data_IF_609742406836
#
_entry.id   IF_609742406836
#
_cell.length_a   1.000
_cell.length_b   1.000
_cell.length_c   1.000
_cell.angle_alpha   90.00
_cell.angle_beta   90.00
_cell.angle_gamma   90.00
#
_symmetry.space_group_name_H-M   'P 1'
#
loop_
_entity.id
_entity.type
_entity.pdbx_description
1 polymer ?
#
# COMPACT_ATOMS: atom_id res chain seq x y z
N UNK A 1 -50.26 54.33 8.18
CA UNK A 1 -48.50 53.56 8.55
C UNK A 1 -48.20 52.91 6.87
N UNK A 2 -46.88 52.31 6.93
CA UNK A 2 -46.42 51.20 6.13
C UNK A 2 -47.12 50.13 6.38
N UNK A 3 -47.52 49.60 5.49
CA UNK A 3 -48.09 47.87 6.04
C UNK A 3 -47.08 47.21 5.72
N UNK A 4 -46.69 46.33 6.46
CA UNK A 4 -46.14 45.21 6.15
C UNK A 4 -46.04 44.47 5.31
N UNK A 5 -44.59 43.47 4.42
CA UNK A 5 -45.27 42.81 3.04
C UNK A 5 -46.45 42.03 3.07
N UNK A 6 -46.41 40.99 4.27
CA UNK A 6 -47.50 40.05 4.16
C UNK A 6 -48.60 40.56 4.47
N UNK A 7 -48.91 42.29 5.27
CA UNK A 7 -50.50 42.68 5.11
C UNK A 7 -50.92 42.79 3.93
N UNK A 8 -50.27 42.65 2.46
CA UNK A 8 -50.55 42.54 1.27
C UNK A 8 -51.29 41.30 0.75
N UNK A 9 -51.17 40.44 1.46
CA UNK A 9 -51.73 38.68 1.13
C UNK A 9 -53.07 38.52 1.06
N UNK A 10 -54.29 38.68 -0.02
CA UNK A 10 -55.16 38.78 0.22
C UNK A 10 -55.52 37.83 0.29
N UNK A 11 -55.17 35.98 -0.10
CA UNK A 11 -55.33 34.75 -0.33
C UNK A 11 -54.26 34.34 0.97
N UNK A 12 -54.97 33.85 2.15
CA UNK A 12 -54.32 33.43 3.30
C UNK A 12 -53.99 32.15 2.78
N UNK A 13 -55.26 31.59 2.73
CA UNK A 13 -55.03 30.21 2.48
C UNK A 13 -54.58 29.22 1.23
N UNK A 14 -54.95 30.36 0.28
CA UNK A 14 -53.66 29.61 -1.25
C UNK A 14 -52.28 29.60 -0.47
N UNK A 15 -51.93 30.66 -0.16
CA UNK A 15 -50.42 30.67 0.58
C UNK A 15 -49.95 29.73 1.62
N UNK A 16 -51.32 29.22 2.47
CA UNK A 16 -50.85 27.87 3.03
C UNK A 16 -50.87 26.97 2.50
N UNK A 17 -51.76 26.10 1.82
CA UNK A 17 -51.43 25.71 0.87
C UNK A 17 -50.24 24.88 0.24
N UNK A 18 -49.91 26.20 -0.41
CA UNK A 18 -48.76 25.99 -1.08
C UNK A 18 -47.27 26.01 -0.12
N UNK A 19 -47.48 26.34 0.78
CA UNK A 19 -46.40 26.21 1.68
C UNK A 19 -46.76 24.95 2.45
N UNK A 20 -47.80 24.19 2.57
CA UNK A 20 -47.46 22.75 2.84
C UNK A 20 -47.43 22.04 1.99
N UNK A 21 -47.47 21.93 0.44
CA UNK A 21 -47.56 21.22 -0.62
C UNK A 21 -45.60 21.60 -0.33
N UNK A 22 -45.28 22.52 -0.63
CA UNK A 22 -43.29 22.89 -0.22
C UNK A 22 -43.12 21.87 0.39
N UNK A 23 -43.97 21.85 1.87
CA UNK A 23 -43.55 20.96 3.10
C UNK A 23 -43.32 19.91 2.55
N UNK A 24 -44.30 19.17 1.95
CA UNK A 24 -44.25 17.53 1.94
C UNK A 24 -43.60 17.31 0.80
N UNK A 25 -43.40 18.07 -0.35
CA UNK A 25 -42.12 18.03 -1.47
C UNK A 25 -40.62 18.14 -1.05
N UNK A 26 -40.37 18.69 -0.05
CA UNK A 26 -39.35 18.91 0.78
C UNK A 26 -38.95 17.64 1.97
N UNK A 27 -39.77 17.68 2.45
CA UNK A 27 -40.33 16.14 3.15
C UNK A 27 -39.87 14.93 2.63
N UNK A 28 -40.55 14.34 0.87
CA UNK A 28 -39.99 13.77 0.51
C UNK A 28 -38.61 13.65 -0.42
N UNK A 29 -38.73 14.81 -0.81
CA UNK A 29 -37.23 15.09 -1.25
C UNK A 29 -36.09 14.52 -0.47
N UNK A 30 -36.20 15.00 1.05
CA UNK A 30 -35.21 14.74 2.28
C UNK A 30 -35.40 13.06 2.44
N UNK A 31 -36.35 12.24 2.34
CA UNK A 31 -36.61 11.11 2.26
C UNK A 31 -36.14 10.11 1.29
N UNK A 32 -36.27 10.55 0.07
CA UNK A 32 -35.20 10.23 -1.07
C UNK A 32 -33.89 9.90 -0.62
N UNK A 33 -32.95 11.24 -0.38
CA UNK A 33 -31.89 11.61 -0.42
C UNK A 33 -31.33 10.71 0.92
N UNK A 34 -32.14 10.74 2.38
CA UNK A 34 -31.52 9.95 3.53
C UNK A 34 -31.49 7.87 2.54
N UNK A 35 -32.53 7.81 2.17
CA UNK A 35 -32.50 6.40 1.91
C UNK A 35 -31.38 6.21 0.56
N UNK A 36 -30.96 6.93 -0.22
CA UNK A 36 -29.71 7.19 -1.34
C UNK A 36 -28.95 6.87 -0.51
N UNK A 37 -28.72 7.98 0.53
CA UNK A 37 -27.34 8.24 1.44
C UNK A 37 -27.21 6.61 2.29
N UNK A 38 -28.22 6.09 2.77
CA UNK A 38 -28.31 4.77 3.92
C UNK A 38 -27.43 3.77 2.63
N UNK A 39 -28.16 3.74 1.43
CA UNK A 39 -27.57 2.94 0.30
C UNK A 39 -26.26 2.80 0.11
N UNK A 40 -25.69 4.36 -0.23
CA UNK A 40 -24.53 4.34 -0.18
C UNK A 40 -23.35 4.07 0.76
N UNK A 41 -23.84 4.36 2.23
CA UNK A 41 -22.84 4.01 3.27
C UNK A 41 -22.97 2.27 3.36
N UNK A 42 -23.95 1.48 3.14
CA UNK A 42 -24.08 0.25 3.12
C UNK A 42 -23.14 -0.56 2.18
N UNK A 43 -23.16 0.11 1.08
CA UNK A 43 -22.03 -0.07 0.13
C UNK A 43 -21.01 -0.28 0.66
N UNK A 44 -20.49 1.22 1.29
CA UNK A 44 -18.82 1.75 1.60
C UNK A 44 -18.68 0.87 2.78
N UNK A 45 -19.62 0.92 3.92
CA UNK A 45 -18.85 -0.31 4.82
C UNK A 45 -18.94 -1.55 4.47
N UNK A 46 -19.75 -2.18 3.82
CA UNK A 46 -19.11 -3.37 2.96
C UNK A 46 -17.76 -3.79 2.45
N UNK A 47 -17.54 -2.71 1.76
CA UNK A 47 -16.24 -2.42 0.51
C UNK A 47 -15.03 -2.15 2.06
N UNK A 48 -15.71 -1.55 2.61
CA UNK A 48 -14.25 -0.85 3.91
C UNK A 48 -14.33 -2.68 4.56
N UNK A 49 -15.25 -3.07 5.05
CA UNK A 49 -14.96 -4.63 5.81
C UNK A 49 -14.04 -5.52 5.13
N UNK A 50 -14.41 -5.40 3.20
CA UNK A 50 -13.83 -6.37 2.75
C UNK A 50 -12.32 -6.08 2.65
N UNK A 51 -11.96 -5.15 1.96
CA UNK A 51 -10.88 -4.68 1.18
C UNK A 51 -9.98 -3.74 2.25
N UNK A 52 -10.38 -3.80 3.72
CA UNK A 52 -9.57 -2.87 4.10
C UNK A 52 -9.29 -3.25 5.92
N UNK A 53 -10.63 -3.64 6.33
CA UNK A 53 -10.22 -4.56 7.80
C UNK A 53 -9.99 -5.54 7.98
N UNK A 54 -9.71 -6.26 7.08
CA UNK A 54 -9.97 -7.69 6.07
C UNK A 54 -7.39 -7.92 6.24
N UNK A 55 -7.24 -6.44 6.02
CA UNK A 55 -5.84 -6.30 5.25
C UNK A 55 -4.82 -6.29 6.83
N UNK A 56 -3.85 -7.07 6.78
CA UNK A 56 -2.79 -6.56 8.07
C UNK A 56 -1.91 -5.85 7.42
N UNK A 57 -2.13 -5.50 6.01
CA UNK A 57 -1.18 -4.65 5.44
C UNK A 57 -2.42 -3.71 4.22
N UNK A 58 -2.48 -2.62 4.76
CA UNK A 58 -3.95 -1.58 3.41
C UNK A 58 -2.48 -1.11 2.27
N UNK A 59 -3.12 -1.12 1.06
CA UNK A 59 -2.89 -0.51 0.34
C UNK A 59 -2.56 0.83 0.34
N UNK A 60 -1.54 1.46 0.12
CA UNK A 60 -0.37 2.60 0.19
C UNK A 60 0.25 3.03 -1.42
N UNK A 61 0.44 4.22 -1.49
CA UNK A 61 1.03 5.01 -2.61
C UNK A 61 1.59 5.94 -1.95
N UNK A 62 3.28 6.07 -2.91
CA UNK A 62 4.29 6.90 -2.41
C UNK A 62 4.75 7.40 -3.64
N UNK A 63 4.21 8.60 -4.13
CA UNK A 63 4.26 9.54 -5.15
C UNK A 63 6.04 10.15 -5.02
N UNK A 64 6.36 10.49 -6.08
CA UNK A 64 7.81 11.35 -5.83
C UNK A 64 7.37 13.31 -5.98
N UNK A 65 8.58 14.06 -6.45
CA UNK A 65 8.19 15.28 -6.39
C UNK A 65 7.88 15.13 -7.92
N UNK A 66 8.50 14.23 -8.97
CA UNK A 66 7.51 14.48 -10.09
C UNK A 66 6.29 13.31 -10.03
N UNK A 67 5.43 13.80 -10.58
CA UNK A 67 3.82 13.03 -10.60
C UNK A 67 3.54 11.87 -11.01
N UNK A 68 4.62 11.48 -12.46
CA UNK A 68 4.51 9.95 -13.23
C UNK A 68 5.52 8.81 -11.72
N UNK A 69 6.22 9.27 -10.84
CA UNK A 69 7.10 8.41 -10.42
C UNK A 69 6.59 8.05 -8.90
N UNK A 70 5.29 6.89 -9.12
CA UNK A 70 4.43 6.44 -8.70
C UNK A 70 5.03 5.01 -8.14
N UNK A 71 4.98 4.85 -6.44
CA UNK A 71 5.87 3.39 -6.31
C UNK A 71 4.31 2.83 -4.84
N UNK A 72 3.87 1.79 -4.85
CA UNK A 72 2.97 1.34 -4.20
C UNK A 72 3.67 0.04 -3.40
N UNK A 73 3.19 0.14 -1.99
CA UNK A 73 3.54 -1.34 -1.15
C UNK A 73 2.20 -2.28 -1.71
N UNK A 74 2.73 -3.78 -1.52
CA UNK A 74 1.77 -4.72 -1.76
C UNK A 74 0.34 -4.60 -0.73
N UNK A 75 -0.87 -4.86 -0.97
CA UNK A 75 -1.67 -5.11 0.09
C UNK A 75 -1.67 -6.68 0.37
N UNK A 76 -2.11 -7.05 1.79
CA UNK A 76 -2.03 -8.25 2.42
C UNK A 76 -2.89 -8.43 3.52
N UNK A 77 -3.41 -9.53 3.20
CA UNK A 77 -4.30 -10.13 4.04
C UNK A 77 -4.20 -10.62 5.00
N UNK A 78 -4.76 -10.53 6.11
CA UNK A 78 -4.69 -11.50 7.40
C UNK A 78 -4.68 -12.99 7.09
N UNK A 79 -4.44 -14.19 7.15
CA UNK A 79 -4.43 -15.18 6.63
C UNK A 79 -5.31 -15.81 7.94
N UNK A 80 -6.12 -16.74 7.13
CA UNK A 80 -6.73 -17.53 8.51
C UNK A 80 -5.98 -18.48 9.19
N UNK A 81 -6.34 -19.25 10.48
CA UNK A 81 -5.36 -19.84 10.94
C UNK A 81 -5.31 -21.31 10.55
N UNK A 82 -6.54 -21.76 9.58
CA UNK A 82 -6.67 -22.85 8.55
C UNK A 82 -5.55 -22.52 8.05
N UNK A 83 -5.15 -21.35 7.23
CA UNK A 83 -4.09 -21.23 6.41
C UNK A 83 -2.86 -21.55 6.61
N UNK A 84 -2.46 -20.53 7.65
CA UNK A 84 -1.78 -20.55 8.80
C UNK A 84 -1.10 -22.00 9.31
N UNK A 85 -1.81 -23.10 9.53
CA UNK A 85 -1.87 -24.57 10.28
C UNK A 85 -1.22 -25.18 8.50
N UNK A 86 -1.84 -25.00 7.80
CA UNK A 86 -1.82 -25.48 6.25
C UNK A 86 -0.34 -25.37 6.16
N UNK A 87 0.13 -24.39 5.88
CA UNK A 87 1.47 -23.82 5.45
C UNK A 87 2.60 -24.90 6.58
N UNK A 88 2.35 -24.78 7.72
CA UNK A 88 3.30 -25.09 8.86
C UNK A 88 3.38 -26.74 8.54
N UNK A 89 1.94 -27.82 7.90
CA UNK A 89 2.17 -28.40 7.97
C UNK A 89 3.10 -29.13 7.18
N UNK A 90 2.52 -28.17 6.09
CA UNK A 90 3.48 -28.54 4.67
C UNK A 90 4.79 -28.65 4.41
N UNK A 91 4.99 -27.53 5.13
CA UNK A 91 6.52 -27.09 5.12
C UNK A 91 7.31 -28.34 6.06
N UNK A 92 6.50 -28.93 7.68
CA UNK A 92 7.12 -29.63 8.13
C UNK A 92 6.75 -30.96 7.41
N UNK A 93 6.03 -31.75 6.64
CA UNK A 93 5.95 -32.79 5.96
C UNK A 93 7.00 -32.46 4.56
N UNK A 94 7.39 -31.57 4.24
CA UNK A 94 8.54 -30.88 3.07
C UNK A 94 10.19 -31.60 3.86
N UNK A 95 10.07 -30.69 4.62
CA UNK A 95 11.49 -31.45 5.74
C UNK A 95 11.27 -32.63 6.28
N UNK A 96 10.66 -33.25 6.53
CA UNK A 96 10.38 -35.26 6.41
C UNK A 96 10.90 -35.34 4.98
N UNK A 97 10.30 -35.31 4.15
CA UNK A 97 10.58 -35.86 2.65
C UNK A 97 11.95 -35.66 2.20
N UNK A 98 12.62 -34.58 2.79
CA UNK A 98 13.63 -34.46 2.28
C UNK A 98 14.75 -34.98 3.40
N UNK A 99 14.62 -34.93 4.28
CA UNK A 99 15.59 -35.78 5.35
C UNK A 99 15.28 -37.32 5.27
N UNK A 100 14.05 -38.02 4.77
CA UNK A 100 14.00 -39.16 4.15
C UNK A 100 14.52 -39.65 2.87
N UNK A 101 14.66 -38.76 1.49
CA UNK A 101 15.57 -38.72 0.64
C UNK A 101 16.80 -38.52 1.01
N UNK A 102 17.62 -37.60 1.87
CA UNK A 102 18.69 -37.77 2.33
C UNK A 102 18.81 -39.16 2.90
N UNK A 103 18.36 -39.87 3.83
CA UNK A 103 19.02 -41.06 4.35
C UNK A 103 19.10 -42.03 3.64
N UNK A 104 17.51 -42.28 2.71
CA UNK A 104 17.97 -42.99 1.38
C UNK A 104 18.94 -43.15 0.74
N UNK A 105 19.50 -41.78 -0.11
CA UNK A 105 20.35 -41.37 -0.55
C UNK A 105 21.89 -41.68 0.03
N UNK A 106 21.98 -41.46 1.73
CA UNK A 106 23.27 -41.78 2.01
C UNK A 106 23.39 -43.37 2.30
N UNK A 107 22.26 -44.09 2.52
CA UNK A 107 22.10 -45.84 2.30
C UNK A 107 22.49 -46.02 1.00
N UNK A 108 22.26 -45.53 -0.23
CA UNK A 108 22.44 -45.96 -1.42
C UNK A 108 24.00 -46.17 -2.26
N UNK A 109 24.82 -45.71 -1.08
CA UNK A 109 26.19 -45.15 -1.24
C UNK A 109 26.72 -44.27 -2.47
N UNK A 110 25.51 -44.01 -2.68
CA UNK A 110 25.80 -43.01 -4.19
C UNK A 110 26.52 -41.84 -3.95
N UNK A 111 27.47 -41.46 -4.60
CA UNK A 111 28.15 -39.67 -4.19
C UNK A 111 26.95 -38.64 -4.55
N UNK A 112 27.42 -37.85 -3.22
CA UNK A 112 26.56 -36.93 -3.14
C UNK A 112 25.87 -35.90 -4.12
N UNK A 113 24.98 -36.26 -5.09
CA UNK A 113 24.30 -35.88 -5.77
C UNK A 113 23.09 -34.78 -4.90
N UNK A 114 23.82 -33.91 -4.47
CA UNK A 114 22.30 -32.78 -3.93
C UNK A 114 21.75 -32.43 -5.39
N UNK A 115 20.66 -32.60 -5.45
CA UNK A 115 19.67 -31.25 -6.46
C UNK A 115 20.06 -29.55 -6.57
N UNK A 116 21.36 -29.76 -6.75
CA UNK A 116 21.84 -28.40 -6.72
C UNK A 116 21.39 -27.32 -7.65
N UNK A 117 20.73 -27.87 -8.93
CA UNK A 117 19.64 -27.14 -10.16
C UNK A 117 19.16 -25.48 -9.26
N UNK A 118 17.97 -26.34 -7.86
CA UNK A 118 17.45 -25.73 -7.62
C UNK A 118 18.27 -24.28 -6.54
N UNK A 119 19.52 -24.44 -6.12
CA UNK A 119 20.28 -23.07 -5.43
C UNK A 119 21.12 -22.51 -6.64
N UNK A 120 21.40 -23.35 -7.81
CA UNK A 120 21.81 -22.82 -9.10
C UNK A 120 20.96 -21.77 -10.04
N UNK A 121 19.70 -22.39 -10.13
CA UNK A 121 18.82 -21.80 -10.87
C UNK A 121 18.18 -20.61 -9.87
N UNK A 122 18.33 -20.23 -8.53
CA UNK A 122 18.39 -19.51 -7.99
C UNK A 122 19.31 -18.29 -7.56
N UNK A 123 20.57 -19.13 -7.61
CA UNK A 123 21.64 -18.15 -7.88
C UNK A 123 21.63 -17.10 -9.32
N UNK A 124 21.33 -17.55 -10.11
CA UNK A 124 21.95 -17.63 -12.19
C UNK A 124 20.49 -16.68 -12.16
N UNK A 125 18.83 -16.80 -11.09
CA UNK A 125 18.15 -15.28 -11.25
C UNK A 125 18.31 -14.16 -10.23
N UNK A 126 19.45 -14.22 -9.18
CA UNK A 126 19.96 -13.21 -8.37
C UNK A 126 20.61 -12.78 -9.28
N UNK A 127 21.65 -13.30 -9.90
CA UNK A 127 22.88 -12.69 -10.70
C UNK A 127 21.84 -11.52 -11.96
N UNK A 128 21.37 -12.09 -12.62
CA UNK A 128 20.33 -11.47 -13.58
C UNK A 128 19.66 -10.65 -13.08
N UNK A 129 18.71 -10.39 -11.84
CA UNK A 129 18.76 -9.36 -11.01
C UNK A 129 19.26 -8.42 -10.85
N UNK A 130 20.93 -8.88 -10.63
CA UNK A 130 21.92 -8.10 -9.89
C UNK A 130 22.18 -6.77 -11.19
N UNK A 131 22.47 -7.08 -12.59
CA UNK A 131 22.92 -6.75 -13.69
C UNK A 131 21.90 -5.73 -14.18
N UNK A 132 20.88 -5.27 -13.59
CA UNK A 132 19.98 -4.13 -14.21
C UNK A 132 20.62 -2.91 -13.44
N UNK A 133 21.30 -3.10 -12.19
CA UNK A 133 21.51 -1.91 -11.19
C UNK A 133 22.79 -1.27 -11.53
N UNK A 134 23.86 -2.32 -12.48
CA UNK A 134 25.17 -1.43 -13.11
C UNK A 134 25.44 -0.68 -14.15
N UNK A 135 24.15 -0.65 -14.38
CA UNK A 135 23.71 0.53 -16.01
C UNK A 135 24.01 2.23 -15.55
N UNK A 136 24.20 2.42 -13.99
CA UNK A 136 24.71 3.77 -13.70
C UNK A 136 25.53 3.90 -12.49
N UNK A 137 27.21 3.27 -13.37
CA UNK A 137 28.22 3.85 -12.37
C UNK A 137 29.11 3.82 -13.46
N UNK A 138 29.54 4.78 -14.53
CA UNK A 138 30.88 5.02 -15.28
C UNK A 138 31.02 7.14 -14.66
N UNK A 139 32.17 7.41 -14.18
CA UNK A 139 31.97 8.71 -14.46
C UNK A 139 33.63 8.83 -13.04
N UNK A 140 34.39 8.76 -12.48
CA UNK A 140 36.00 9.16 -12.62
C UNK A 140 36.96 8.18 -12.33
N UNK A 141 37.84 8.26 -13.35
CA UNK A 141 39.59 8.09 -12.84
C UNK A 141 39.68 8.82 -11.51
N UNK A 142 40.86 8.49 -10.97
CA UNK A 142 42.44 7.76 -10.92
C UNK A 142 42.73 7.38 -9.35
N UNK A 143 44.23 7.14 -9.76
CA UNK A 143 44.88 6.26 -9.99
C UNK A 143 45.60 5.35 -9.21
N UNK A 144 46.48 3.77 -9.30
CA UNK A 144 48.10 3.55 -8.60
C UNK A 144 48.00 2.94 -7.35
N UNK A 145 48.48 1.97 -7.27
CA UNK A 145 49.30 1.13 -7.46
C UNK A 145 49.43 0.05 -6.91
N UNK A 146 49.52 -1.68 -7.90
CA UNK A 146 49.63 -2.61 -7.67
C UNK A 146 50.74 -2.93 -6.32
N UNK A 147 50.14 -3.83 -5.48
CA UNK A 147 51.12 -5.05 -5.24
C UNK A 147 50.13 -6.12 -4.21
N UNK A 148 49.99 -7.02 -4.86
CA UNK A 148 50.00 -8.59 -4.58
C UNK A 148 49.75 -9.09 -3.09
N UNK A 149 48.58 -9.19 -2.76
CA UNK A 149 47.83 -10.50 -1.83
C UNK A 149 46.46 -11.43 -2.44
N UNK A 150 47.25 -12.67 -2.08
CA UNK A 150 46.50 -13.88 -3.08
C UNK A 150 45.37 -14.17 -2.07
N UNK A 151 44.52 -13.55 -1.85
CA UNK A 151 43.19 -13.90 -0.91
C UNK A 151 42.26 -13.99 -1.87
N UNK A 152 41.92 -15.57 -1.55
CA UNK A 152 40.71 -16.16 -2.29
C UNK A 152 39.55 -15.65 -1.67
N UNK A 153 39.06 -14.41 -1.50
CA UNK A 153 37.94 -14.63 -1.25
C UNK A 153 36.67 -15.72 -1.09
N UNK A 154 36.23 -16.24 -0.13
CA UNK A 154 35.00 -17.40 0.01
C UNK A 154 34.20 -16.33 -0.24
N UNK A 155 33.46 -16.21 -1.79
CA UNK A 155 32.18 -15.68 -1.78
C UNK A 155 31.02 -16.03 -0.45
N UNK A 156 31.16 -15.36 0.00
CA UNK A 156 30.15 -15.72 1.17
C UNK A 156 28.88 -16.39 0.60
N UNK A 157 28.87 -17.44 1.36
CA UNK A 157 27.42 -18.19 1.60
C UNK A 157 26.03 -17.37 2.29
N UNK A 158 25.69 -16.29 1.17
CA UNK A 158 24.40 -15.41 1.41
C UNK A 158 23.36 -16.32 1.68
N UNK A 159 23.01 -15.72 2.69
CA UNK A 159 22.72 -16.90 3.86
C UNK A 159 20.99 -17.45 3.37
N UNK A 160 20.76 -18.51 2.70
CA UNK A 160 19.91 -19.32 1.66
C UNK A 160 18.88 -19.06 2.61
N UNK A 161 18.11 -18.73 1.96
CA UNK A 161 16.07 -18.27 2.84
C UNK A 161 15.97 -19.67 3.01
N UNK A 162 15.79 -20.16 3.96
CA UNK A 162 14.99 -21.69 4.51
C UNK A 162 14.23 -22.40 3.30
N UNK A 163 12.97 -21.64 3.31
CA UNK A 163 12.02 -21.73 2.37
C UNK A 163 12.01 -21.74 0.85
N UNK A 164 13.16 -21.22 0.11
CA UNK A 164 14.06 -21.91 -1.08
C UNK A 164 14.53 -23.05 -1.31
N UNK A 165 14.94 -23.98 -0.29
CA UNK A 165 15.53 -24.93 0.08
C UNK A 165 14.14 -25.61 -0.15
N UNK A 166 13.31 -25.55 0.61
CA UNK A 166 12.17 -26.38 0.86
C UNK A 166 11.29 -26.58 -0.72
N UNK A 167 11.76 -25.74 -1.94
CA UNK A 167 10.77 -26.03 -3.26
C UNK A 167 11.41 -27.05 -3.58
N UNK A 168 10.04 -27.91 -4.76
CA UNK A 168 10.64 -29.18 -5.28
C UNK A 168 11.33 -28.74 -6.51
N UNK A 169 12.60 -28.90 -7.24
CA UNK A 169 12.98 -28.32 -8.16
C UNK A 169 11.88 -28.80 -9.66
N UNK A 170 11.71 -27.84 -10.55
CA UNK A 170 10.72 -27.49 -11.49
C UNK A 170 10.68 -28.83 -12.26
N UNK A 171 11.23 -29.61 -12.25
CA UNK A 171 11.32 -31.44 -13.38
C UNK A 171 10.68 -32.20 -11.98
N UNK A 172 10.63 -32.17 -10.96
CA UNK A 172 10.42 -32.90 -9.55
C UNK A 172 9.11 -32.99 -9.29
N UNK A 173 8.49 -32.19 -10.01
CA UNK A 173 6.62 -31.71 -10.26
C UNK A 173 5.53 -32.93 -10.80
N UNK A 174 5.97 -34.00 -10.67
CA UNK A 174 5.89 -35.21 -11.86
C UNK A 174 4.55 -35.58 -10.91
N UNK A 175 4.28 -35.79 -9.74
CA UNK A 175 2.87 -36.18 -8.97
C UNK A 175 2.21 -34.78 -8.82
N UNK A 176 0.98 -35.13 -8.67
CA UNK A 176 -0.37 -33.96 -8.02
C UNK A 176 -0.02 -33.33 -6.76
N UNK A 177 -0.17 -34.45 -5.99
CA UNK A 177 0.78 -34.17 -4.35
C UNK A 177 1.76 -33.23 -4.29
N UNK A 178 3.27 -33.45 -5.25
CA UNK A 178 3.89 -32.31 -5.59
C UNK A 178 3.60 -31.33 -6.00
N UNK A 179 2.96 -31.17 -6.99
CA UNK A 179 2.08 -30.16 -7.16
C UNK A 179 1.47 -29.03 -6.34
N UNK A 180 0.71 -29.28 -5.39
CA UNK A 180 -0.13 -29.27 -4.87
C UNK A 180 1.10 -28.54 -3.15
N UNK A 181 1.47 -29.22 -3.15
CA UNK A 181 2.51 -28.57 -1.68
C UNK A 181 3.61 -27.53 -2.82
N UNK A 182 3.84 -27.69 -3.34
CA UNK A 182 4.73 -26.48 -4.62
C UNK A 182 4.02 -25.24 -4.34
N UNK A 183 2.59 -25.95 -4.55
CA UNK A 183 1.95 -24.03 -4.68
C UNK A 183 1.86 -23.70 -2.94
N UNK A 184 1.61 -24.34 -2.32
CA UNK A 184 1.52 -23.80 -1.27
C UNK A 184 2.80 -23.32 -0.64
N UNK A 185 4.14 -23.90 -0.55
CA UNK A 185 5.43 -23.17 -0.47
C UNK A 185 5.34 -22.26 -1.08
N UNK A 186 5.32 -22.00 -2.33
CA UNK A 186 5.36 -20.82 -3.95
C UNK A 186 5.11 -19.58 -2.65
N UNK A 187 3.34 -19.88 -2.30
CA UNK A 187 2.30 -19.07 -1.97
C UNK A 187 2.70 -18.80 -0.69
N UNK A 188 3.98 -19.35 0.32
CA UNK A 188 4.22 -19.24 1.56
C UNK A 188 5.65 -17.88 1.34
N UNK A 189 6.38 -18.08 0.18
CA UNK A 189 7.64 -17.76 -0.34
C UNK A 189 7.30 -16.06 -1.11
N UNK A 190 6.34 -15.97 -1.68
CA UNK A 190 5.28 -14.69 -2.41
C UNK A 190 5.20 -13.66 -1.22
N UNK A 191 4.55 -14.19 -0.31
CA UNK A 191 4.28 -13.45 1.17
C UNK A 191 5.61 -12.83 1.77
N UNK A 192 6.50 -13.78 2.39
CA UNK A 192 7.48 -12.82 2.30
C UNK A 192 7.99 -12.37 1.62
N UNK A 193 8.51 -11.97 0.52
CA UNK A 193 8.85 -11.31 -0.44
C UNK A 193 7.96 -10.17 -0.52
N UNK A 194 6.80 -10.15 -0.35
CA UNK A 194 5.85 -9.05 -0.66
C UNK A 194 6.13 -8.22 1.37
N UNK A 195 6.09 -9.10 1.92
CA UNK A 195 5.95 -8.36 3.10
C UNK A 195 7.56 -7.39 3.81
N UNK A 196 8.86 -8.36 3.01
CA UNK A 196 10.19 -7.79 2.82
C UNK A 196 9.98 -6.56 1.64
N UNK A 197 9.43 -6.50 0.64
CA UNK A 197 9.00 -5.33 0.03
C UNK A 197 8.48 -4.00 0.86
N UNK A 198 7.30 -4.28 1.93
CA UNK A 198 6.51 -3.76 2.23
C UNK A 198 7.22 -3.45 3.63
N UNK A 199 8.51 -3.98 4.22
CA UNK A 199 9.23 -3.34 5.05
C UNK A 199 10.19 -2.25 5.26
N UNK A 200 10.46 -2.34 3.66
CA UNK A 200 11.68 -1.57 2.87
C UNK A 200 10.94 -0.47 2.43
N UNK A 201 9.09 0.20 1.91
CA UNK A 201 8.54 0.89 1.90
C UNK A 201 8.23 2.07 2.37
N UNK A 202 7.95 0.65 4.02
CA UNK A 202 7.71 1.61 5.38
C UNK A 202 8.77 2.58 6.07
N UNK A 203 10.00 2.31 5.84
CA UNK A 203 11.28 2.69 5.81
C UNK A 203 11.60 3.42 5.11
N UNK A 204 11.25 3.70 3.77
CA UNK A 204 11.37 5.16 2.64
C UNK A 204 10.55 5.74 2.84
N UNK A 205 8.95 5.46 3.43
CA UNK A 205 7.78 6.33 3.62
C UNK A 205 8.22 7.33 5.17
N UNK A 206 8.79 6.61 5.94
CA UNK A 206 9.41 7.44 7.72
C UNK A 206 10.44 7.90 7.32
N UNK A 207 11.45 7.95 5.64
CA UNK A 207 12.37 9.04 5.61
C UNK A 207 11.75 10.07 5.04
N UNK A 208 10.88 9.80 4.05
CA UNK A 208 10.05 11.20 3.42
C UNK A 208 8.98 11.99 4.16
N UNK A 209 8.31 11.11 5.22
CA UNK A 209 7.37 11.86 6.54
C UNK A 209 8.62 12.80 7.13
N UNK A 210 9.70 12.41 7.30
CA UNK A 210 10.50 13.37 8.50
C UNK A 210 11.30 14.80 7.50
N UNK A 211 11.31 14.55 6.66
CA UNK A 211 11.59 15.28 5.52
C UNK A 211 10.61 16.50 4.85
N UNK A 212 9.91 15.86 4.85
CA UNK A 212 8.29 16.60 4.62
C UNK A 212 8.08 17.56 6.13
N UNK A 213 7.98 17.15 6.96
CA UNK A 213 7.73 17.79 8.27
C UNK A 213 8.95 19.02 8.43
N UNK A 214 10.39 18.99 8.39
CA UNK A 214 11.08 19.93 8.20
C UNK A 214 10.80 20.85 7.18
N UNK A 215 10.23 20.26 6.35
CA UNK A 215 9.79 21.43 4.92
C UNK A 215 8.43 22.37 5.17
N UNK A 216 7.70 21.73 6.17
CA UNK A 216 6.80 22.06 6.81
C UNK A 216 6.85 23.04 7.76
N UNK A 217 7.83 22.90 8.45
CA UNK A 217 8.36 23.81 9.61
C UNK A 217 8.98 24.81 9.21
N UNK A 218 9.47 24.67 8.14
CA UNK A 218 10.56 25.98 7.16
C UNK A 218 9.10 26.83 6.45
N UNK A 219 8.45 26.16 5.73
CA UNK A 219 7.37 27.15 5.26
C UNK A 219 6.45 27.60 6.33
N UNK A 220 6.10 27.25 7.60
CA UNK A 220 5.47 27.72 8.46
C UNK A 220 6.50 29.24 8.81
N UNK A 221 7.63 28.60 9.30
CA UNK A 221 9.19 29.65 9.81
C UNK A 221 8.68 30.89 8.65
N UNK A 222 9.07 30.54 7.01
CA UNK A 222 8.67 31.47 5.91
C UNK A 222 7.84 32.63 6.08
N UNK A 223 6.35 31.64 6.24
CA UNK A 223 4.93 32.75 6.31
C UNK A 223 5.10 33.52 7.47
N UNK A 224 5.79 33.08 8.65
CA UNK A 224 5.99 33.60 10.02
C UNK A 224 7.20 35.32 9.26
N UNK A 225 8.28 35.17 8.96
CA UNK A 225 8.65 36.01 8.51
C UNK A 225 8.22 37.05 7.79
N UNK A 226 7.50 36.55 6.70
CA UNK A 226 6.96 37.03 5.42
C UNK A 226 5.90 37.95 6.33
N UNK A 227 4.97 37.67 7.34
CA UNK A 227 4.33 38.55 8.15
C UNK A 227 4.66 39.48 9.02
N UNK A 228 6.14 39.34 9.52
CA UNK A 228 6.85 40.22 10.17
C UNK A 228 7.35 41.04 8.99
N UNK A 229 7.85 40.87 8.08
CA UNK A 229 8.03 41.94 6.79
C UNK A 229 6.89 42.25 6.20
N UNK A 230 5.57 42.35 6.69
CA UNK A 230 4.54 42.66 5.39
C UNK A 230 4.76 42.40 4.62
N UNK A 231 5.13 41.83 3.72
CA UNK A 231 5.03 41.51 2.69
C UNK A 231 4.57 40.21 2.38
N UNK A 232 3.44 39.86 0.71
CA UNK A 232 2.86 39.02 0.42
C UNK A 232 3.34 37.95 -0.07
N UNK A 233 3.65 36.83 0.55
CA UNK A 233 4.10 35.15 -0.16
C UNK A 233 4.02 35.39 -1.67
N UNK A 234 4.80 35.68 -2.51
CA UNK A 234 5.34 35.30 -3.92
C UNK A 234 5.32 33.92 -4.30
N UNK A 235 3.77 33.50 -3.91
CA UNK A 235 3.93 32.09 -4.52
C UNK A 235 4.14 32.54 -5.86
N UNK A 236 5.67 31.32 -6.76
CA UNK A 236 5.82 31.42 -7.83
C UNK A 236 4.91 30.07 -8.66
N UNK A 237 4.23 30.39 -9.75
CA UNK A 237 2.95 30.09 -10.09
C UNK A 237 3.67 28.68 -11.22
N UNK A 238 5.02 29.21 -11.38
CA UNK A 238 5.83 28.17 -11.77
C UNK A 238 5.42 26.50 -11.82
N UNK A 239 5.30 26.22 -10.41
CA UNK A 239 5.21 25.19 -10.00
C UNK A 239 4.03 24.17 -9.71
N UNK A 240 2.68 25.80 -9.86
CA UNK A 240 1.27 25.36 -9.90
C UNK A 240 0.41 24.93 -10.63
N UNK A 241 0.99 24.72 -11.83
CA UNK A 241 0.52 23.15 -12.75
C UNK A 241 0.40 22.13 -12.61
N UNK A 242 0.95 21.22 -12.04
CA UNK A 242 1.12 20.27 -11.22
C UNK A 242 0.43 20.30 -9.95
N UNK A 243 0.19 21.01 -9.56
CA UNK A 243 -0.84 21.05 -8.20
C UNK A 243 -2.32 21.47 -8.11
N UNK A 244 -2.46 22.08 -9.16
CA UNK A 244 -3.90 22.66 -10.17
C UNK A 244 -4.75 21.08 -10.54
N UNK A 245 -4.36 19.86 -10.69
CA UNK A 245 -5.20 18.70 -10.72
C UNK A 245 -5.37 18.57 -9.53
N UNK A 246 -5.27 18.16 -8.28
CA UNK A 246 -5.57 18.60 -7.33
C UNK A 246 -6.59 19.10 -6.49
N UNK A 247 -7.56 19.20 -6.94
CA UNK A 247 -8.89 19.49 -6.29
C UNK A 247 -9.05 19.14 -5.56
N UNK A 248 -9.84 19.58 -3.99
CA UNK A 248 -10.14 18.71 -2.79
C UNK A 248 -11.13 17.22 -2.83
N UNK A 249 -12.15 17.23 -4.02
CA UNK A 249 -12.78 16.14 -4.99
C UNK A 249 -11.76 15.06 -4.53
N UNK A 250 -10.26 15.14 -4.81
CA UNK A 250 -9.46 14.15 -4.54
C UNK A 250 -8.51 13.30 -3.40
N UNK A 251 -9.75 12.95 -2.39
CA UNK A 251 -9.55 12.02 -1.06
C UNK A 251 -9.11 11.06 -1.86
N UNK A 252 -7.92 10.09 -2.27
CA UNK A 252 -7.52 8.86 -2.13
C UNK A 252 -6.76 8.55 -1.49
N UNK A 253 -6.73 7.78 -0.07
CA UNK A 253 -5.99 7.01 0.07
C UNK A 253 -4.56 7.84 1.27
N UNK A 254 -5.27 8.44 2.17
CA UNK A 254 -4.47 8.88 2.79
C UNK A 254 -5.40 9.65 4.89
N UNK A 255 -6.43 9.08 4.62
CA UNK A 255 -7.32 9.67 6.07
C UNK A 255 -7.54 8.48 6.70
N UNK A 256 -6.96 8.57 7.97
CA UNK A 256 -7.31 8.00 9.03
C UNK A 256 -8.43 8.41 9.64
N UNK A 257 -9.41 7.13 8.99
CA UNK A 257 -11.31 7.50 9.41
C UNK A 257 -11.85 7.37 11.14
N UNK A 258 -11.29 8.71 11.49
CA UNK A 258 -11.75 8.67 12.87
C UNK A 258 -13.08 9.52 12.65
N UNK A 259 -14.41 8.86 12.81
CA UNK A 259 -15.61 9.85 12.63
C UNK A 259 -16.10 11.17 13.15
N UNK A 260 -15.28 11.94 13.22
CA UNK A 260 -15.48 13.22 13.35
C UNK A 260 -17.00 13.95 12.93
N UNK A 261 -18.14 13.76 13.11
CA UNK A 261 -19.61 13.81 12.93
C UNK A 261 -19.75 14.75 14.05
N UNK A 262 -19.74 15.58 14.21
CA UNK A 262 -20.10 17.09 15.28
C UNK A 262 -21.90 17.10 14.83
N UNK A 263 -22.45 16.36 15.64
CA UNK A 263 -24.06 16.61 15.63
C UNK A 263 -24.60 18.06 15.16
N UNK A 264 -24.42 19.24 15.62
CA UNK A 264 -24.94 20.43 16.07
C UNK A 264 -24.47 21.16 14.78
N UNK A 265 -23.94 21.70 13.84
CA UNK A 265 -23.71 22.30 13.32
C UNK A 265 -24.45 22.99 11.71
N UNK A 266 -25.22 21.57 11.06
CA UNK A 266 -26.24 21.57 10.33
C UNK A 266 -26.97 22.16 10.19
N UNK A 267 -28.24 22.50 11.39
CA UNK A 267 -29.07 23.22 11.33
C UNK A 267 -29.36 23.94 11.33
N UNK A 268 -28.84 25.28 11.23
CA UNK A 268 -28.58 26.58 11.15
C UNK A 268 -28.14 27.27 9.95
N UNK A 269 -28.03 26.65 9.24
CA UNK A 269 -27.59 27.14 7.86
C UNK A 269 -28.75 26.80 6.65
N UNK A 270 -30.22 26.84 6.90
CA UNK A 270 -31.36 26.89 6.13
C UNK A 270 -32.55 27.43 6.56
N UNK A 271 -32.67 28.62 7.18
CA UNK A 271 -33.72 29.91 7.77
C UNK A 271 -32.84 31.10 6.97
#
# INVERSE_FOLDING_TARGET
EKLGRMDFIVDVEERDKIVEEGRKQVEQVRDAIRMENLGRELVAARIIDKCWKSMETPGKQMVGFDPSLRVHNYPIRVRDEKEARQMSVVQYLRRLELKEANMTFLQSGMPKHRPAMLADYFSILRELESTDEHAKKEGKSEKATTEESADVEEEGEKERNEDELLLYHPLDLGTDRRRRTQCVLLDGLIDKVKRAFNNRYEEVMKKKERELQKVDEKNQRITEILEELKQTPQVDRGLDVGLKMLSPDTHHGNHVYEPQWRDEEIADRVL
#
